data_IF_566064146036
#
_entry.id   IF_566064146036
#
_cell.length_a   1.000
_cell.length_b   1.000
_cell.length_c   1.000
_cell.angle_alpha   90.00
_cell.angle_beta   90.00
_cell.angle_gamma   90.00
#
_symmetry.space_group_name_H-M   'P 1'
#
loop_
_entity.id
_entity.type
_entity.pdbx_description
1 polymer ?
#
# COMPACT_ATOMS: atom_id res chain seq x y z
N UNK A 1 2.53 -1.02 -43.23
CA UNK A 1 1.78 -0.93 -42.25
C UNK A 1 2.02 -1.74 -40.70
N UNK A 2 1.89 -2.61 -40.53
CA UNK A 2 1.97 -3.72 -39.43
C UNK A 2 3.40 -3.06 -38.75
N UNK A 3 4.92 -3.21 -39.73
CA UNK A 3 6.25 -2.99 -39.00
C UNK A 3 6.20 -1.74 -38.24
N UNK A 4 5.44 -0.76 -38.63
CA UNK A 4 5.16 0.74 -37.96
C UNK A 4 4.56 0.58 -36.87
N UNK A 5 3.45 0.06 -36.81
CA UNK A 5 2.26 -0.38 -35.90
C UNK A 5 3.21 -0.84 -34.90
N UNK A 6 3.76 -2.05 -35.13
CA UNK A 6 4.33 -2.82 -33.83
C UNK A 6 5.74 -2.09 -32.98
N UNK A 7 6.47 -1.61 -33.91
CA UNK A 7 7.83 -0.87 -33.19
C UNK A 7 6.95 0.36 -32.56
N UNK A 8 5.81 1.34 -32.72
CA UNK A 8 5.13 2.15 -32.14
C UNK A 8 4.46 1.85 -30.81
N UNK A 9 3.77 0.22 -30.99
CA UNK A 9 3.11 -0.46 -29.77
C UNK A 9 4.54 -0.74 -28.82
N UNK A 10 5.36 -1.01 -28.77
CA UNK A 10 6.27 -1.63 -28.18
C UNK A 10 7.14 -0.25 -27.31
N UNK A 11 7.78 0.58 -28.12
CA UNK A 11 7.89 1.93 -27.93
C UNK A 11 7.07 2.04 -26.63
N UNK A 12 5.38 2.48 -27.07
CA UNK A 12 5.04 2.77 -26.14
C UNK A 12 4.40 2.52 -24.66
N UNK A 13 4.78 0.58 -24.96
CA UNK A 13 4.87 -0.26 -23.32
C UNK A 13 5.99 -0.21 -22.71
N UNK A 14 7.09 0.19 -23.41
CA UNK A 14 8.21 0.66 -22.65
C UNK A 14 8.15 2.12 -22.22
N UNK A 15 7.76 3.08 -22.76
CA UNK A 15 7.62 4.08 -22.34
C UNK A 15 6.59 4.04 -20.49
N UNK A 16 5.47 3.54 -21.02
CA UNK A 16 4.54 3.45 -19.78
C UNK A 16 4.89 3.14 -18.62
N UNK A 17 6.23 1.60 -18.84
CA UNK A 17 6.51 0.73 -17.47
C UNK A 17 7.36 2.21 -16.86
N UNK A 18 8.66 2.39 -17.84
CA UNK A 18 9.49 3.28 -17.69
C UNK A 18 9.13 4.47 -16.73
N UNK A 19 7.89 4.89 -17.03
CA UNK A 19 7.36 6.16 -16.06
C UNK A 19 6.69 5.93 -14.84
N UNK A 20 6.24 4.45 -14.67
CA UNK A 20 5.16 4.23 -13.67
C UNK A 20 6.68 3.36 -12.71
N UNK A 21 7.62 3.39 -13.02
CA UNK A 21 9.08 2.66 -12.63
C UNK A 21 9.53 3.89 -12.13
N UNK A 22 9.41 4.67 -12.71
CA UNK A 22 10.64 6.46 -12.50
C UNK A 22 9.69 7.11 -11.12
N UNK A 23 8.40 7.01 -11.53
CA UNK A 23 7.47 7.85 -10.38
C UNK A 23 7.43 7.01 -9.03
N UNK A 24 7.06 5.51 -8.85
CA UNK A 24 7.35 4.79 -8.09
C UNK A 24 8.92 5.13 -7.35
N UNK A 25 9.95 4.57 -7.73
CA UNK A 25 11.05 4.77 -7.02
C UNK A 25 11.53 6.34 -6.75
N UNK A 26 11.00 7.34 -7.86
CA UNK A 26 10.84 9.13 -6.88
C UNK A 26 10.43 9.25 -5.51
N UNK A 27 8.94 8.89 -5.33
CA UNK A 27 8.04 8.27 -4.28
C UNK A 27 8.65 7.98 -3.43
N UNK A 28 9.39 6.95 -3.34
CA UNK A 28 10.26 5.77 -2.25
C UNK A 28 11.50 6.45 -1.83
N UNK A 29 11.86 7.34 -2.58
CA UNK A 29 13.07 8.55 -2.10
C UNK A 29 12.73 9.40 -1.43
N UNK A 30 11.40 9.71 -1.95
CA UNK A 30 10.94 11.58 -1.27
C UNK A 30 10.38 11.02 0.35
N UNK A 31 10.17 10.25 0.69
CA UNK A 31 8.49 9.85 1.20
C UNK A 31 10.04 9.08 2.87
N UNK A 32 11.12 8.51 1.58
CA UNK A 32 12.64 7.91 2.82
C UNK A 32 13.29 9.42 3.43
N UNK A 33 13.34 10.21 2.45
CA UNK A 33 14.41 11.39 2.64
C UNK A 33 13.13 12.18 3.67
N UNK A 34 12.11 12.33 3.71
CA UNK A 34 11.15 13.35 4.43
C UNK A 34 10.74 12.37 5.83
N UNK A 35 10.46 11.47 5.56
CA UNK A 35 9.91 10.38 6.93
C UNK A 35 10.67 9.98 7.85
N UNK A 36 11.58 9.23 7.20
CA UNK A 36 12.73 8.53 8.03
C UNK A 36 14.20 9.06 8.07
N UNK A 37 14.26 10.21 7.30
CA UNK A 37 16.00 11.06 7.23
C UNK A 37 15.34 12.22 7.81
N UNK A 38 14.65 13.03 7.92
CA UNK A 38 13.91 14.06 8.35
C UNK A 38 14.58 14.89 7.69
N UNK A 39 15.26 14.79 6.35
CA UNK A 39 16.02 15.80 5.54
C UNK A 39 15.79 17.13 5.57
N UNK A 40 13.97 17.31 6.01
CA UNK A 40 14.36 19.20 5.76
C UNK A 40 14.57 19.61 7.16
N UNK A 41 15.35 18.63 8.42
CA UNK A 41 15.63 19.28 9.40
C UNK A 41 17.58 19.57 9.24
N UNK A 42 18.03 19.03 8.16
CA UNK A 42 19.50 19.18 8.23
C UNK A 42 20.13 20.48 7.15
N UNK A 43 21.00 20.66 7.45
CA UNK A 43 22.09 21.95 6.64
C UNK A 43 21.67 21.67 5.18
N UNK A 44 21.22 22.68 4.14
CA UNK A 44 21.22 22.67 3.01
C UNK A 44 21.79 22.02 2.02
N UNK A 45 23.20 22.15 2.67
CA UNK A 45 24.65 21.80 2.15
C UNK A 45 24.57 20.22 2.05
N UNK A 46 24.10 19.90 2.86
CA UNK A 46 23.99 17.95 2.69
C UNK A 46 22.73 17.75 1.97
N UNK A 47 21.59 18.24 2.54
CA UNK A 47 20.50 17.95 1.69
C UNK A 47 20.54 17.58 0.11
N UNK A 48 21.21 17.66 -0.89
CA UNK A 48 21.15 17.61 -1.94
C UNK A 48 21.98 15.99 -2.25
N UNK A 49 23.21 15.99 -1.16
CA UNK A 49 24.13 14.97 -1.46
C UNK A 49 23.12 14.06 -0.50
N UNK A 50 22.60 13.80 1.03
CA UNK A 50 22.10 12.77 0.67
C UNK A 50 21.02 12.37 -0.32
N UNK A 51 19.77 13.25 -0.79
CA UNK A 51 18.90 13.04 -1.99
C UNK A 51 19.34 12.13 -2.88
N UNK A 52 20.56 12.26 -3.50
CA UNK A 52 21.35 12.16 -4.24
C UNK A 52 22.01 10.35 -3.84
N UNK A 53 21.97 10.46 -2.89
CA UNK A 53 22.95 9.00 -1.97
C UNK A 53 21.88 7.82 -2.09
N UNK A 54 20.73 8.95 -1.34
CA UNK A 54 19.70 7.73 -1.14
C UNK A 54 18.53 7.44 -2.38
N UNK A 55 18.52 8.12 -3.72
CA UNK A 55 18.18 7.52 -4.68
C UNK A 55 18.60 6.66 -5.34
N UNK A 56 20.01 6.84 -5.51
CA UNK A 56 21.04 5.52 -5.87
C UNK A 56 21.17 4.03 -5.30
N UNK A 57 20.82 4.68 -3.79
CA UNK A 57 20.67 3.25 -2.80
C UNK A 57 19.11 2.67 -3.11
N UNK A 58 18.15 3.38 -3.02
CA UNK A 58 16.89 3.20 -3.45
C UNK A 58 16.11 2.12 -4.50
N UNK A 59 17.34 2.72 -5.75
CA UNK A 59 17.24 2.31 -7.33
C UNK A 59 18.22 0.81 -7.29
N UNK A 60 19.28 0.45 -6.17
CA UNK A 60 19.77 -0.63 -6.34
C UNK A 60 18.51 -1.83 -5.09
N UNK A 61 17.83 -1.39 -4.35
CA UNK A 61 17.05 -1.86 -3.38
C UNK A 61 15.74 -2.13 -4.28
N UNK A 62 15.41 -1.47 -5.44
CA UNK A 62 14.42 -1.87 -6.05
C UNK A 62 14.51 -3.27 -6.77
N UNK A 63 15.81 -2.82 -7.19
CA UNK A 63 16.39 -3.76 -8.62
C UNK A 63 16.09 -5.75 -7.54
N UNK A 64 17.17 -5.45 -5.96
CA UNK A 64 16.69 -6.39 -5.16
C UNK A 64 15.56 -6.84 -4.61
N UNK A 65 14.82 -6.18 -4.95
CA UNK A 65 13.43 -6.48 -4.46
C UNK A 65 12.89 -6.91 -5.57
N UNK A 66 12.77 -6.56 -6.88
CA UNK A 66 12.54 -7.64 -8.31
C UNK A 66 12.48 -8.70 -8.69
N UNK A 67 14.18 -9.08 -7.80
CA UNK A 67 14.78 -10.29 -8.10
C UNK A 67 13.97 -11.38 -7.57
N UNK A 68 14.15 -10.73 -6.05
CA UNK A 68 13.35 -11.45 -4.80
C UNK A 68 12.07 -12.16 -5.71
N UNK A 69 11.21 -11.02 -5.51
CA UNK A 69 9.92 -11.18 -5.97
C UNK A 69 10.20 -12.10 -7.51
N UNK A 70 10.80 -12.21 -8.10
CA UNK A 70 10.68 -13.56 -9.60
C UNK A 70 11.21 -14.72 -8.92
N UNK A 71 12.02 -15.20 -7.98
CA UNK A 71 12.60 -16.02 -7.47
C UNK A 71 11.63 -16.58 -6.44
N UNK A 72 11.40 -15.66 -5.67
CA UNK A 72 10.39 -16.56 -4.21
C UNK A 72 9.29 -16.63 -4.85
N UNK A 73 8.35 -16.21 -5.73
CA UNK A 73 7.17 -16.26 -6.01
C UNK A 73 6.89 -17.23 -7.08
N UNK A 74 6.32 -18.35 -6.95
CA UNK A 74 6.04 -19.38 -8.17
C UNK A 74 4.79 -18.56 -8.49
N UNK A 75 3.98 -17.94 -8.47
CA UNK A 75 2.74 -17.25 -8.70
C UNK A 75 3.00 -16.25 -10.48
N UNK A 76 2.40 -16.13 -10.72
CA UNK A 76 2.34 -14.78 -11.57
C UNK A 76 2.32 -13.56 -11.11
N UNK A 77 3.60 -12.89 -10.96
CA UNK A 77 4.30 -11.96 -10.85
C UNK A 77 2.91 -10.85 -10.34
N UNK A 78 2.04 -10.50 -11.25
CA UNK A 78 1.08 -9.86 -11.22
C UNK A 78 0.43 -10.43 -9.59
N UNK A 79 0.08 -11.56 -9.56
CA UNK A 79 -1.00 -11.87 -9.22
C UNK A 79 -0.49 -12.05 -7.37
N UNK A 80 1.14 -11.87 -7.38
CA UNK A 80 1.74 -12.18 -6.46
C UNK A 80 1.54 -10.53 -5.80
N UNK A 81 2.14 -9.62 -6.43
CA UNK A 81 1.67 -8.20 -5.88
C UNK A 81 0.25 -7.77 -5.86
N UNK A 82 -0.75 -8.12 -6.26
CA UNK A 82 -1.82 -7.50 -5.48
C UNK A 82 -1.94 -8.72 -4.66
N UNK A 83 -1.42 -9.77 -4.55
CA UNK A 83 -1.78 -10.42 -3.12
C UNK A 83 -1.49 -9.65 -1.81
N UNK A 84 0.04 -9.46 -1.97
CA UNK A 84 0.83 -8.29 -1.09
C UNK A 84 0.12 -6.88 -0.68
N UNK A 85 -0.55 -6.70 -1.80
CA UNK A 85 -1.28 -5.51 -1.85
C UNK A 85 -2.65 -5.31 -0.88
N UNK A 86 -2.99 -6.01 -1.11
CA UNK A 86 -4.29 -7.35 -0.32
C UNK A 86 -4.38 -7.25 1.32
N UNK A 87 -2.90 -7.90 1.37
CA UNK A 87 -2.67 -7.78 2.83
C UNK A 87 -2.60 -6.19 2.86
N UNK A 88 -1.51 -5.29 2.89
CA UNK A 88 -1.00 -4.45 3.07
C UNK A 88 -1.84 -2.89 2.67
N UNK A 89 -2.09 -2.96 1.52
CA UNK A 89 -2.78 -1.69 1.56
C UNK A 89 -4.52 -1.59 1.95
N UNK A 90 -4.97 -2.94 2.21
CA UNK A 90 -6.47 -3.33 2.45
C UNK A 90 -6.68 -1.96 4.07
N UNK A 91 -5.76 -1.99 4.81
CA UNK A 91 -5.91 -1.36 6.20
C UNK A 91 -5.81 0.23 6.25
N UNK A 92 -5.00 0.38 5.06
CA UNK A 92 -4.40 1.75 4.56
C UNK A 92 -6.20 2.08 3.97
N UNK A 93 -6.22 1.70 2.79
CA UNK A 93 -7.47 2.00 2.49
C UNK A 93 -8.90 2.15 3.17
N UNK A 94 -9.02 1.55 4.77
CA UNK A 94 -9.85 1.78 5.47
C UNK A 94 -9.54 3.20 6.49
N UNK A 95 -8.44 3.12 6.62
CA UNK A 95 -8.06 4.80 7.26
C UNK A 95 -8.02 5.87 6.49
N UNK A 96 -7.54 5.73 5.21
CA UNK A 96 -7.92 6.95 4.48
C UNK A 96 -9.58 7.29 4.28
N UNK A 97 -10.43 5.68 3.80
CA UNK A 97 -11.71 6.08 3.09
C UNK A 97 -12.09 6.74 4.50
N UNK A 98 -12.02 6.06 6.07
CA UNK A 98 -12.90 6.52 7.32
C UNK A 98 -12.54 7.75 7.15
N UNK A 99 -10.87 8.36 6.99
CA UNK A 99 -10.45 9.89 7.40
C UNK A 99 -11.12 10.48 6.20
N UNK A 100 -11.37 10.67 4.78
CA UNK A 100 -11.84 10.87 4.15
C UNK A 100 -13.49 11.35 4.21
N UNK A 101 -14.56 9.91 4.81
CA UNK A 101 -15.98 10.11 4.14
C UNK A 101 -16.13 10.63 6.17
N UNK A 102 -15.59 10.56 7.04
CA UNK A 102 -16.32 10.76 8.65
C UNK A 102 -14.88 11.85 9.47
N UNK A 103 -16.06 12.23 9.89
CA UNK A 103 -15.51 13.39 10.96
C UNK A 103 -15.41 12.77 11.87
N UNK A 104 -14.90 11.78 12.26
CA UNK A 104 -15.28 11.59 14.34
C UNK A 104 -13.62 10.99 14.36
N UNK A 105 -13.12 11.66 15.41
CA UNK A 105 -11.74 11.54 15.94
C UNK A 105 -12.00 9.30 16.34
N UNK A 106 -10.62 9.18 15.95
CA UNK A 106 -10.82 8.01 16.51
C UNK A 106 -9.37 7.56 17.56
N UNK A 107 -9.46 6.64 18.74
CA UNK A 107 -8.76 6.55 19.07
C UNK A 107 -6.94 6.36 19.21
N UNK A 108 -5.99 7.06 18.21
CA UNK A 108 -4.94 6.58 17.75
C UNK A 108 -4.25 5.29 18.40
N UNK A 109 -4.00 5.38 19.49
CA UNK A 109 -3.51 4.26 20.31
C UNK A 109 -4.38 2.71 19.92
N UNK A 110 -5.33 2.37 19.51
CA UNK A 110 -5.82 1.27 18.84
C UNK A 110 -5.77 1.30 17.83
N UNK A 111 -5.54 2.53 16.72
CA UNK A 111 -5.86 2.27 15.32
C UNK A 111 -4.69 1.16 14.91
N UNK A 112 -3.61 0.23 15.58
CA UNK A 112 -2.98 -0.25 15.09
C UNK A 112 -3.35 -1.82 15.32
N UNK A 113 -3.76 -1.82 16.54
CA UNK A 113 -4.68 -3.11 16.55
C UNK A 113 -5.77 -3.56 15.66
N UNK A 114 -6.51 -2.20 14.84
CA UNK A 114 -7.73 -2.92 14.22
C UNK A 114 -7.05 -3.21 12.80
N UNK A 115 -5.92 -2.43 12.75
CA UNK A 115 -5.15 -2.77 11.25
C UNK A 115 -4.85 -4.58 11.14
N UNK A 116 -4.13 -4.54 12.49
CA UNK A 116 -3.65 -5.75 13.06
C UNK A 116 -4.67 -6.85 12.95
N UNK A 117 -6.08 -6.72 13.53
CA UNK A 117 -7.22 -7.61 13.47
C UNK A 117 -7.26 -7.74 11.98
N UNK A 118 -7.78 -6.54 11.22
CA UNK A 118 -7.79 -6.90 9.90
C UNK A 118 -7.61 -7.82 8.71
N UNK A 119 -5.98 -7.30 9.22
CA UNK A 119 -5.30 -8.68 8.29
C UNK A 119 -5.17 -9.56 9.16
N UNK A 120 -5.47 -10.28 10.19
CA UNK A 120 -5.63 -11.03 10.33
C UNK A 120 -7.43 -11.81 10.01
N UNK A 121 -7.79 -11.02 10.17
CA UNK A 121 -9.28 -11.31 9.63
C UNK A 121 -9.36 -11.65 8.47
N UNK A 122 -8.50 -11.17 7.36
CA UNK A 122 -8.87 -11.37 5.79
C UNK A 122 -7.71 -12.57 5.54
N UNK A 123 -6.42 -13.14 6.09
CA UNK A 123 -5.97 -14.07 6.19
C UNK A 123 -6.92 -15.32 6.48
N UNK A 124 -7.25 -15.46 7.53
CA UNK A 124 -8.66 -16.28 7.55
C UNK A 124 -9.47 -16.59 7.04
N UNK A 125 -10.05 -15.37 6.20
CA UNK A 125 -11.12 -15.72 5.40
C UNK A 125 -10.33 -15.98 3.74
N UNK A 126 -9.00 -15.72 3.51
CA UNK A 126 -8.68 -16.61 2.05
C UNK A 126 -7.95 -17.74 2.62
N UNK A 127 -7.88 -18.19 3.54
CA UNK A 127 -8.37 -19.56 3.77
C UNK A 127 -9.12 -20.45 3.77
N UNK A 128 -10.76 -19.68 4.09
CA UNK A 128 -11.56 -20.87 4.08
C UNK A 128 -11.73 -21.57 2.49
N UNK A 129 -12.06 -22.42 2.97
CA UNK A 129 -12.63 -23.84 1.72
C UNK A 129 -14.03 -23.17 1.26
N UNK A 130 -13.38 -23.00 -0.16
CA UNK A 130 -14.58 -22.97 -1.17
C UNK A 130 -16.13 -23.21 -1.14
N UNK A 131 -16.28 -24.00 -0.34
CA UNK A 131 -17.43 -25.35 0.33
C UNK A 131 -18.04 -24.43 1.03
N UNK A 132 -17.53 -23.98 1.77
CA UNK A 132 -18.45 -22.87 2.50
C UNK A 132 -18.71 -21.54 2.65
N UNK A 133 -18.40 -20.96 1.38
CA UNK A 133 -18.55 -20.39 0.35
C UNK A 133 -19.55 -20.08 -0.52
N UNK A 134 -19.78 -21.51 -0.93
CA UNK A 134 -20.62 -21.79 -2.00
C UNK A 134 -20.55 -22.13 -3.53
N UNK A 135 -18.97 -22.08 -3.40
CA UNK A 135 -18.14 -22.77 -4.43
C UNK A 135 -17.52 -21.16 -5.06
N UNK A 136 -17.90 -19.70 -4.16
CA UNK A 136 -17.30 -18.70 -4.37
C UNK A 136 -15.55 -18.95 -4.36
N UNK A 137 -14.70 -18.42 -4.89
CA UNK A 137 -13.24 -18.20 -4.93
C UNK A 137 -12.44 -16.68 -4.70
N UNK A 138 -12.77 -16.54 -2.99
CA UNK A 138 -12.06 -15.31 -2.77
C UNK A 138 -10.57 -14.78 -3.25
N UNK A 139 -10.82 -13.47 -4.05
CA UNK A 139 -9.68 -13.23 -4.83
C UNK A 139 -9.08 -12.10 -4.52
N UNK A 140 -8.90 -11.28 -5.55
CA UNK A 140 -8.86 -9.77 -4.94
C UNK A 140 -9.68 -9.17 -4.37
N UNK A 141 -10.94 -9.42 -4.47
CA UNK A 141 -12.07 -8.59 -3.47
C UNK A 141 -11.49 -8.87 -1.86
N UNK A 142 -10.77 -9.59 -1.51
CA UNK A 142 -9.84 -9.26 -0.07
C UNK A 142 -9.68 -7.63 0.08
N UNK A 143 -9.16 -7.11 -1.10
CA UNK A 143 -8.43 -5.88 -1.04
C UNK A 143 -9.54 -4.88 -0.19
N UNK A 144 -10.86 -4.32 -1.01
CA UNK A 144 -12.22 -3.78 -0.93
C UNK A 144 -12.64 -4.77 0.76
N UNK A 145 -12.63 -5.34 0.84
CA UNK A 145 -13.07 -5.74 2.41
C UNK A 145 -11.78 -6.17 3.59
N UNK A 146 -11.29 -6.18 3.02
CA UNK A 146 -10.08 -5.96 4.29
C UNK A 146 -10.31 -4.07 4.32
N UNK A 147 -10.28 -3.00 3.39
CA UNK A 147 -10.61 -2.06 3.79
C UNK A 147 -11.66 -1.77 4.78
N UNK A 148 -12.93 -2.18 3.86
CA UNK A 148 -14.23 -2.05 5.02
C UNK A 148 -13.78 -2.60 6.59
N UNK A 149 -13.75 -3.94 6.55
CA UNK A 149 -13.01 -4.15 7.97
C UNK A 149 -12.19 -3.26 9.13
N UNK A 150 -11.40 -2.66 8.01
CA UNK A 150 -10.64 -1.59 8.96
C UNK A 150 -11.42 -0.52 9.07
N UNK A 151 -12.07 0.22 8.05
CA UNK A 151 -13.18 0.96 8.44
C UNK A 151 -14.43 0.93 9.15
N UNK A 152 -14.82 -0.37 9.32
CA UNK A 152 -15.60 -0.84 10.53
C UNK A 152 -14.97 -0.98 12.29
N UNK A 153 -13.97 -1.67 11.77
CA UNK A 153 -13.22 -1.42 13.18
C UNK A 153 -13.03 0.17 13.57
N UNK A 154 -12.17 0.77 12.22
CA UNK A 154 -12.15 2.61 13.35
C UNK A 154 -13.48 3.05 13.64
N UNK A 155 -14.43 2.78 13.27
CA UNK A 155 -16.06 3.58 13.41
C UNK A 155 -16.30 2.73 15.38
N UNK A 156 -15.57 1.83 15.62
CA UNK A 156 -16.48 1.21 16.66
C UNK A 156 -15.64 1.61 17.62
N UNK A 157 -13.56 2.07 17.56
CA UNK A 157 -13.12 2.47 18.22
C UNK A 157 -13.26 4.33 18.08
N UNK A 158 -14.43 4.66 17.40
CA UNK A 158 -14.20 6.13 17.38
C UNK A 158 -14.52 6.93 18.94
N UNK A 159 -13.97 7.71 19.43
CA UNK A 159 -14.07 8.91 20.49
C UNK A 159 -15.83 9.22 20.66
N UNK A 160 -16.26 8.70 21.43
CA UNK A 160 -17.90 9.32 22.01
C UNK A 160 -17.25 11.14 22.65
N UNK A 161 -17.82 11.77 22.32
CA UNK A 161 -17.64 13.38 22.93
C UNK A 161 -18.87 12.77 24.36
N UNK A 162 -18.09 12.57 25.26
CA UNK A 162 -18.98 12.23 26.53
C UNK A 162 -19.51 14.08 27.04
N UNK A 163 -20.59 14.69 26.38
CA UNK A 163 -20.87 15.76 27.08
C UNK A 163 -21.01 15.83 28.56
N UNK A 164 -19.95 16.17 29.20
CA UNK A 164 -19.97 16.37 30.79
C UNK A 164 -20.99 17.22 31.04
N UNK A 165 -22.34 17.40 31.26
CA UNK A 165 -23.36 17.60 32.62
C UNK A 165 -22.60 18.49 33.19
N UNK A 166 -22.80 19.83 32.69
CA UNK A 166 -22.13 20.86 34.14
C UNK A 166 -23.50 20.78 35.34
N UNK A 167 -23.85 19.91 36.61
CA UNK A 167 -24.39 20.42 37.71
C UNK A 167 -23.84 21.08 38.90
#
# INVERSE_FOLDING_TARGET
LGIIVGITFVLGLIAAAYSSADSALTSLTTSFCIDFLNIGKKPEADQKRIRKRTHVWMSGLLIVVVIIFKYVLDRNVIDGLLTVATYTYGPLLGLFSFGIFTKYQVKDNYVWVVALVSVLSIVGLANLPQAYLGGYAVGYELLPINGLITFIGLYLIRVRKTNISTA
#
